data_IF_446184738014
#
_entry.id   IF_446184738014
#
_cell.length_a   1.000
_cell.length_b   1.000
_cell.length_c   1.000
_cell.angle_alpha   90.00
_cell.angle_beta   90.00
_cell.angle_gamma   90.00
#
_symmetry.space_group_name_H-M   'P 1'
#
loop_
_entity.id
_entity.type
_entity.pdbx_description
1 polymer ?
#
# COMPACT_ATOMS: atom_id res chain seq x y z
N UNK A 1 0.41 -25.02 10.16
CA UNK A 1 0.12 -23.80 8.40
C UNK A 1 -1.79 -24.52 7.66
N UNK A 2 -1.43 -26.35 7.60
CA UNK A 2 -3.29 -26.59 7.11
C UNK A 2 -4.27 -26.01 7.78
N UNK A 3 -4.58 -25.43 8.82
CA UNK A 3 -5.29 -25.06 9.01
C UNK A 3 -5.95 -23.53 9.15
N UNK A 4 -4.32 -23.07 9.35
CA UNK A 4 -4.12 -21.42 8.79
C UNK A 4 -4.53 -21.48 7.05
N UNK A 5 -4.27 -22.22 6.39
CA UNK A 5 -4.33 -22.04 5.48
C UNK A 5 -5.90 -22.55 4.80
N UNK A 6 -6.88 -23.12 5.51
CA UNK A 6 -7.92 -23.79 5.20
C UNK A 6 -8.88 -22.97 5.77
N UNK A 7 -8.64 -21.81 6.62
CA UNK A 7 -9.16 -20.89 6.92
C UNK A 7 -9.18 -19.60 5.73
N UNK A 8 -8.02 -19.63 5.58
CA UNK A 8 -7.99 -17.74 4.93
C UNK A 8 -8.71 -18.28 3.40
N UNK A 9 -8.65 -19.64 2.68
CA UNK A 9 -9.31 -20.12 1.65
C UNK A 9 -10.97 -19.90 2.51
N UNK A 10 -11.28 -20.47 3.22
CA UNK A 10 -12.72 -20.50 3.43
C UNK A 10 -13.04 -18.74 3.71
N UNK A 11 -12.04 -17.98 3.95
CA UNK A 11 -12.39 -16.65 4.43
C UNK A 11 -12.69 -15.85 3.21
N UNK A 12 -11.67 -16.08 2.42
CA UNK A 12 -11.16 -15.35 0.94
C UNK A 12 -12.69 -15.81 0.19
N UNK A 13 -13.39 -17.52 0.24
CA UNK A 13 -14.58 -17.30 -0.79
C UNK A 13 -15.48 -16.69 -0.19
N UNK A 14 -15.67 -16.17 1.22
CA UNK A 14 -16.89 -15.50 1.73
C UNK A 14 -16.89 -13.98 1.29
N UNK A 15 -15.73 -13.40 1.59
CA UNK A 15 -15.12 -12.19 0.92
C UNK A 15 -15.61 -11.90 -0.63
N UNK A 16 -15.28 -12.86 -1.52
CA UNK A 16 -15.33 -12.98 -2.60
C UNK A 16 -16.45 -13.05 -2.95
N UNK A 17 -17.75 -13.29 -2.62
CA UNK A 17 -18.79 -13.44 -2.76
C UNK A 17 -19.94 -12.10 -2.07
N UNK A 18 -19.10 -11.25 -1.26
CA UNK A 18 -19.65 -10.32 -1.09
C UNK A 18 -19.05 -9.17 -2.10
N UNK A 19 -18.34 -9.56 -3.37
CA UNK A 19 -17.97 -8.16 -4.36
C UNK A 19 -19.02 -8.24 -4.92
N UNK A 20 -19.39 -6.96 -5.42
CA UNK A 20 -20.59 -6.94 -6.14
C UNK A 20 -21.00 -6.82 -8.06
N UNK A 21 -19.87 -6.45 -8.49
CA UNK A 21 -19.51 -7.04 -9.68
C UNK A 21 -18.55 -8.07 -10.34
N UNK A 22 -18.26 -8.00 -11.37
CA UNK A 22 -17.11 -9.52 -12.04
C UNK A 22 -15.91 -8.25 -11.72
N UNK A 23 -15.69 -7.32 -12.34
CA UNK A 23 -14.21 -6.59 -11.70
C UNK A 23 -13.81 -6.70 -10.33
N UNK A 24 -14.36 -6.49 -9.45
CA UNK A 24 -14.23 -6.38 -8.33
C UNK A 24 -14.08 -7.75 -7.39
N UNK A 25 -14.47 -8.64 -8.70
CA UNK A 25 -13.78 -9.97 -8.14
C UNK A 25 -12.75 -10.72 -8.68
N UNK A 26 -12.27 -10.50 -10.51
CA UNK A 26 -11.04 -10.01 -10.79
C UNK A 26 -10.11 -9.58 -10.20
N UNK A 27 -10.27 -8.62 -9.51
CA UNK A 27 -9.33 -7.92 -8.89
C UNK A 27 -8.88 -8.55 -7.96
N UNK A 28 -10.01 -9.12 -6.93
CA UNK A 28 -9.50 -9.52 -5.30
C UNK A 28 -8.90 -10.95 -5.99
N UNK A 29 -9.12 -11.62 -7.02
CA UNK A 29 -8.56 -13.33 -7.03
C UNK A 29 -7.16 -12.97 -7.60
N UNK A 30 -7.07 -11.82 -8.37
CA UNK A 30 -5.56 -11.59 -8.65
C UNK A 30 -4.67 -10.81 -7.59
N UNK A 31 -4.88 -10.25 -7.11
CA UNK A 31 -4.52 -9.60 -5.53
C UNK A 31 -4.11 -11.01 -4.34
N UNK A 32 -4.99 -11.80 -4.43
CA UNK A 32 -5.27 -12.98 -3.82
C UNK A 32 -3.74 -13.56 -4.40
N UNK A 33 -4.16 -14.43 -5.59
CA UNK A 33 -2.59 -15.15 -6.16
C UNK A 33 -1.38 -14.23 -5.98
N UNK A 34 -1.50 -12.58 -6.56
CA UNK A 34 -0.13 -12.28 -6.31
C UNK A 34 0.64 -12.18 -4.82
N UNK A 35 -0.54 -11.81 -4.09
CA UNK A 35 0.31 -11.73 -2.39
C UNK A 35 0.75 -13.51 -2.00
N UNK A 36 -0.05 -14.60 -2.28
CA UNK A 36 0.44 -15.45 -2.13
C UNK A 36 1.85 -16.31 -3.36
N UNK A 37 2.11 -15.70 -4.61
CA UNK A 37 3.12 -16.39 -5.31
C UNK A 37 4.11 -15.39 -5.53
N UNK A 38 3.70 -14.18 -5.53
CA UNK A 38 4.57 -12.53 -5.89
C UNK A 38 4.73 -12.49 -7.35
N UNK A 39 3.89 -13.83 -8.14
CA UNK A 39 4.32 -13.74 -9.64
C UNK A 39 2.99 -12.57 -10.28
N UNK A 40 3.62 -11.47 -10.62
CA UNK A 40 3.46 -10.37 -11.63
C UNK A 40 2.39 -10.21 -12.40
N UNK A 41 2.31 -11.51 -13.12
CA UNK A 41 1.41 -11.23 -14.42
C UNK A 41 0.12 -11.17 -13.50
N UNK A 42 -0.22 -11.46 -12.34
CA UNK A 42 -1.73 -11.05 -11.55
C UNK A 42 -1.77 -9.73 -11.46
N UNK A 43 -0.80 -9.01 -11.11
CA UNK A 43 -0.62 -7.34 -11.65
C UNK A 43 -0.99 -6.81 -12.47
N UNK A 44 -0.40 -7.78 -13.51
CA UNK A 44 -0.75 -6.64 -15.40
C UNK A 44 -2.11 -7.04 -15.51
N UNK A 45 -2.66 -8.25 -15.30
CA UNK A 45 -4.41 -8.44 -15.38
C UNK A 45 -4.74 -8.04 -15.15
N UNK A 46 -4.93 -7.25 -13.83
CA UNK A 46 -5.85 -6.35 -13.22
C UNK A 46 -5.52 -4.53 -13.65
N UNK A 47 -4.63 -4.24 -14.27
CA UNK A 47 -4.39 -2.78 -15.18
C UNK A 47 -4.71 -2.57 -16.12
N UNK A 48 -5.30 -1.33 -15.92
CA UNK A 48 -6.12 -0.48 -16.96
C UNK A 48 -5.31 -0.74 -18.51
N UNK A 49 -3.91 -0.49 -18.51
CA UNK A 49 -3.39 -0.70 -19.72
C UNK A 49 -2.18 -2.55 -20.11
N UNK A 50 -3.04 -2.83 -19.18
CA UNK A 50 -2.22 -4.51 -19.25
C UNK A 50 -0.44 -4.50 -19.90
N UNK A 51 -0.25 -3.35 -18.76
CA UNK A 51 1.21 -3.13 -18.90
C UNK A 51 2.03 -4.37 -18.30
N UNK A 52 3.11 -5.47 -18.80
CA UNK A 52 4.10 -6.09 -18.41
C UNK A 52 5.15 -5.41 -18.03
N UNK A 53 5.61 -4.54 -16.71
CA UNK A 53 6.83 -3.57 -16.49
C UNK A 53 7.59 -4.67 -16.58
N UNK A 54 7.82 -5.89 -16.47
CA UNK A 54 9.29 -6.93 -16.54
C UNK A 54 9.27 -7.12 -17.87
N UNK A 55 8.98 -6.62 -19.17
CA UNK A 55 9.39 -6.62 -20.49
C UNK A 55 10.58 -6.14 -20.82
N UNK A 56 10.52 -4.58 -20.24
CA UNK A 56 12.17 -4.16 -19.89
C UNK A 56 13.30 -4.94 -19.67
N UNK A 57 12.97 -5.45 -18.35
CA UNK A 57 14.08 -6.00 -17.83
C UNK A 57 14.17 -7.47 -18.05
N UNK A 58 13.67 -8.18 -18.57
CA UNK A 58 13.52 -9.63 -19.63
C UNK A 58 14.41 -9.06 -20.55
N UNK A 59 14.20 -7.78 -21.45
CA UNK A 59 15.26 -7.32 -22.25
C UNK A 59 16.70 -7.01 -22.23
N UNK A 60 17.05 -6.76 -20.83
CA UNK A 60 17.88 -6.07 -20.76
C UNK A 60 18.90 -7.42 -19.94
N UNK A 61 18.13 -8.06 -19.32
CA UNK A 61 19.07 -9.47 -18.98
C UNK A 61 19.45 -10.39 -20.37
N UNK A 62 18.68 -10.19 -21.40
CA UNK A 62 19.27 -11.31 -22.43
C UNK A 62 20.63 -11.18 -22.90
N UNK A 63 21.18 -10.06 -22.81
CA UNK A 63 22.35 -9.38 -23.35
C UNK A 63 23.48 -10.01 -22.30
N UNK A 64 22.98 -10.40 -21.19
CA UNK A 64 23.95 -11.18 -19.90
C UNK A 64 23.55 -12.92 -19.13
N UNK A 65 22.52 -13.18 -19.76
CA UNK A 65 22.42 -14.83 -19.99
C UNK A 65 23.30 -15.23 -20.22
N UNK A 66 23.81 -16.61 -19.20
CA UNK A 66 24.84 -17.24 -19.59
C UNK A 66 26.16 -16.67 -19.96
N UNK A 67 26.20 -15.81 -19.65
CA UNK A 67 27.67 -14.77 -19.47
C UNK A 67 28.25 -14.40 -18.03
N UNK A 68 27.54 -14.21 -17.31
CA UNK A 68 28.05 -13.76 -15.86
C UNK A 68 26.66 -14.37 -15.04
N UNK A 69 27.19 -13.70 -13.64
CA UNK A 69 26.48 -13.87 -12.06
C UNK A 69 25.54 -13.29 -12.58
N UNK A 70 24.24 -13.30 -11.79
CA UNK A 70 23.01 -12.52 -11.81
C UNK A 70 22.51 -11.86 -10.50
N UNK A 71 22.68 -11.18 -9.97
CA UNK A 71 22.58 -10.70 -8.66
C UNK A 71 21.26 -9.76 -8.63
N UNK A 72 20.28 -9.98 -7.29
CA UNK A 72 18.85 -9.40 -6.93
C UNK A 72 19.38 -8.32 -5.86
N UNK A 73 19.41 -6.82 -5.50
CA UNK A 73 19.70 -6.32 -4.87
C UNK A 73 18.47 -5.84 -4.58
N UNK A 74 18.05 -6.19 -2.99
CA UNK A 74 17.14 -5.80 -2.49
C UNK A 74 15.62 -7.14 -2.37
N UNK A 75 15.31 -7.70 -1.28
CA UNK A 75 14.56 -8.84 -0.48
C UNK A 75 13.44 -8.52 -0.76
N UNK A 76 12.97 -7.21 -0.67
CA UNK A 76 11.42 -6.91 -0.58
C UNK A 76 10.85 -7.28 -1.76
N UNK A 77 9.04 -6.92 -1.38
CA UNK A 77 8.45 -7.82 -2.65
C UNK A 77 8.98 -6.90 -4.43
N UNK A 78 9.47 -6.26 -4.68
CA UNK A 78 9.96 -6.42 -6.19
C UNK A 78 10.84 -7.52 -6.43
N UNK A 79 11.95 -7.72 -5.06
CA UNK A 79 12.83 -8.95 -5.65
C UNK A 79 11.93 -10.00 -5.47
N UNK A 80 10.81 -10.61 -4.63
CA UNK A 80 10.19 -11.43 -4.67
C UNK A 80 9.49 -11.94 -6.08
N UNK A 81 8.93 -10.28 -6.65
CA UNK A 81 8.21 -10.53 -7.78
C UNK A 81 9.19 -10.79 -8.91
N UNK A 82 10.37 -10.21 -9.13
CA UNK A 82 11.54 -10.29 -9.99
C UNK A 82 11.50 -12.14 -10.02
N UNK A 83 11.89 -12.75 -8.71
CA UNK A 83 12.54 -13.98 -8.50
C UNK A 83 10.82 -14.88 -9.06
N UNK A 84 10.11 -14.64 -8.61
CA UNK A 84 8.40 -15.35 -9.23
C UNK A 84 7.84 -15.81 -10.12
N UNK A 85 8.40 -14.12 -10.62
CA UNK A 85 8.06 -13.67 -12.83
C UNK A 85 9.06 -14.33 -13.79
N UNK A 86 10.40 -14.65 -13.19
CA UNK A 86 11.62 -14.66 -13.65
C UNK A 86 12.06 -15.76 -13.84
N UNK A 87 11.13 -16.83 -14.12
CA UNK A 87 11.60 -18.23 -13.93
C UNK A 87 12.96 -19.00 -15.06
N UNK A 88 12.92 -18.76 -15.58
CA UNK A 88 14.08 -18.69 -17.24
C UNK A 88 15.13 -17.98 -16.62
N UNK A 89 15.36 -17.30 -15.47
CA UNK A 89 16.57 -16.89 -15.38
C UNK A 89 17.11 -17.32 -13.89
N UNK A 90 18.47 -17.58 -13.87
CA UNK A 90 19.24 -18.33 -13.03
C UNK A 90 19.73 -17.29 -12.55
N UNK A 91 19.47 -17.25 -11.37
CA UNK A 91 19.52 -16.16 -9.88
C UNK A 91 20.79 -16.80 -8.79
N UNK A 92 21.90 -15.89 -9.24
CA UNK A 92 23.10 -16.68 -8.48
C UNK A 92 22.91 -16.16 -7.33
N UNK A 93 22.52 -15.17 -6.63
CA UNK A 93 21.80 -14.94 -5.15
C UNK A 93 21.06 -13.80 -5.27
N UNK A 94 20.57 -13.11 -3.88
CA UNK A 94 19.76 -12.07 -3.02
C UNK A 94 20.80 -11.27 -2.68
N UNK A 95 20.84 -9.81 -2.77
CA UNK A 95 21.88 -9.48 -1.36
C UNK A 95 20.61 -8.16 -0.86
N UNK A 96 20.90 -7.61 -0.05
CA UNK A 96 20.52 -6.15 0.82
C UNK A 96 21.44 -6.35 1.53
N UNK A 97 20.74 -4.95 2.71
CA UNK A 97 21.20 -4.12 3.31
C UNK A 97 21.54 -4.64 4.83
N UNK A 98 20.18 -5.21 4.97
CA UNK A 98 20.27 -6.02 6.07
C UNK A 98 19.88 -7.49 5.95
N UNK A 99 20.46 -8.84 6.61
CA UNK A 99 20.24 -9.62 6.24
C UNK A 99 20.20 -11.03 8.02
N UNK A 100 18.64 -11.46 7.73
CA UNK A 100 18.16 -12.16 8.57
C UNK A 100 18.33 -13.22 8.37
N UNK A 101 18.76 -14.12 7.18
CA UNK A 101 18.51 -15.72 6.74
C UNK A 101 20.09 -16.25 6.10
N UNK A 102 20.10 -16.84 6.06
CA UNK A 102 21.31 -17.37 4.93
C UNK A 102 20.83 -17.81 3.26
N UNK A 103 19.52 -18.09 3.36
CA UNK A 103 18.92 -18.72 2.09
C UNK A 103 17.83 -17.70 1.75
N UNK A 104 17.07 -17.65 0.96
CA UNK A 104 16.19 -16.57 0.43
C UNK A 104 15.26 -17.38 -1.12
N UNK A 105 14.11 -18.01 -0.69
CA UNK A 105 13.56 -18.42 -1.85
C UNK A 105 14.91 -19.80 -2.89
N UNK A 106 15.29 -20.17 -1.46
CA UNK A 106 16.24 -21.48 -2.20
C UNK A 106 17.40 -20.96 -2.95
N UNK A 107 17.94 -19.56 -2.97
CA UNK A 107 19.24 -19.25 -3.38
C UNK A 107 19.98 -18.25 -2.63
N UNK A 108 21.10 -18.44 -2.68
CA UNK A 108 22.20 -17.90 -1.46
C UNK A 108 21.63 -16.34 -0.68
N UNK A 109 21.36 -15.64 -0.12
CA UNK A 109 21.08 -14.54 0.68
C UNK A 109 22.11 -13.88 1.44
N UNK A 110 22.87 -12.94 1.25
CA UNK A 110 23.78 -12.17 1.73
C UNK A 110 24.14 -10.80 2.17
N UNK A 111 24.87 -10.26 2.45
CA UNK A 111 25.05 -8.46 2.84
C UNK A 111 25.31 -8.28 1.16
N UNK A 112 24.92 -7.00 0.75
CA UNK A 112 25.32 -6.27 -0.80
C UNK A 112 27.06 -6.20 -0.29
N UNK A 113 27.58 -6.05 0.23
CA UNK A 113 29.32 -6.09 0.37
C UNK A 113 29.66 -7.16 0.17
N UNK A 114 29.31 -8.67 0.52
CA UNK A 114 29.88 -9.24 0.59
C UNK A 114 29.38 -10.41 -0.69
N UNK A 115 28.02 -9.65 -1.41
CA UNK A 115 27.76 -10.27 -2.57
C UNK A 115 28.87 -9.51 -3.71
N UNK A 116 29.06 -7.87 -3.53
CA UNK A 116 30.14 -7.37 -4.68
C UNK A 116 31.30 -8.28 -4.67
N UNK A 117 32.04 -8.69 -3.22
CA UNK A 117 33.42 -9.16 -3.07
C UNK A 117 33.24 -10.20 -3.63
N UNK A 118 32.36 -11.79 -3.25
CA UNK A 118 31.93 -12.59 -3.90
C UNK A 118 31.91 -12.69 -5.60
N UNK A 119 31.11 -11.81 -6.12
CA UNK A 119 30.32 -11.84 -7.58
C UNK A 119 30.95 -9.96 -7.79
N UNK A 120 32.27 -10.19 -7.94
CA UNK A 120 32.57 -8.65 -8.50
C UNK A 120 32.09 -8.24 -10.14
N UNK A 121 31.69 -9.11 -11.17
CA UNK A 121 31.68 -9.18 -12.06
C UNK A 121 30.34 -9.59 -12.39
N UNK A 122 29.44 -9.98 -11.46
CA UNK A 122 28.27 -9.99 -12.12
C UNK A 122 27.16 -8.81 -12.62
N UNK A 123 25.97 -9.33 -13.03
CA UNK A 123 25.36 -7.77 -12.83
C UNK A 123 23.70 -7.48 -11.69
N UNK A 124 23.79 -6.81 -11.19
CA UNK A 124 23.34 -6.41 -10.19
C UNK A 124 21.95 -5.77 -10.85
N UNK A 125 20.72 -6.22 -10.56
CA UNK A 125 19.30 -5.99 -10.70
C UNK A 125 18.33 -5.54 -9.40
N UNK A 126 18.65 -3.51 -9.50
CA UNK A 126 18.32 -3.26 -8.32
C UNK A 126 16.23 -3.28 -8.49
N UNK A 127 15.71 -3.95 -6.96
CA UNK A 127 14.66 -4.00 -7.18
C UNK A 127 13.87 -3.05 -6.37
N UNK A 128 14.60 -1.86 -5.54
CA UNK A 128 13.87 -1.05 -4.54
C UNK A 128 13.40 0.18 -5.39
N UNK A 129 12.11 0.45 -5.22
CA UNK A 129 11.34 1.73 -6.04
C UNK A 129 12.29 2.80 -5.38
N UNK A 130 12.21 3.15 -4.00
CA UNK A 130 12.00 3.56 -3.23
C UNK A 130 14.02 4.75 -3.03
N UNK A 131 14.78 3.09 -2.89
CA UNK A 131 15.84 3.60 -2.40
C UNK A 131 16.74 3.05 -3.75
N UNK A 132 16.13 2.87 -4.85
CA UNK A 132 17.17 2.73 -6.20
C UNK A 132 18.12 3.21 -6.69
N UNK A 133 18.27 4.47 -6.27
CA UNK A 133 19.20 5.25 -6.59
C UNK A 133 20.28 5.56 -6.20
N UNK A 134 19.82 5.39 -4.24
CA UNK A 134 20.79 5.10 -3.10
C UNK A 134 21.24 4.05 -3.59
N UNK A 135 20.96 2.95 -3.54
CA UNK A 135 21.74 1.69 -3.64
C UNK A 135 22.88 1.57 -5.10
N UNK A 136 22.16 1.90 -6.39
CA UNK A 136 22.78 2.02 -7.64
C UNK A 136 24.10 3.27 -7.70
N UNK A 137 24.00 3.86 -6.46
CA UNK A 137 24.99 5.15 -5.84
C UNK A 137 26.35 4.22 -5.53
N UNK A 138 25.64 3.51 -4.43
CA UNK A 138 26.58 2.58 -3.18
C UNK A 138 27.22 1.30 -4.22
N UNK A 139 26.38 0.72 -4.86
CA UNK A 139 26.93 -0.30 -6.19
C UNK A 139 28.13 0.14 -6.71
N UNK A 140 27.97 1.44 -7.15
CA UNK A 140 29.31 1.95 -8.24
C UNK A 140 30.31 2.62 -7.16
N UNK A 141 30.39 2.95 -6.22
CA UNK A 141 31.03 3.14 -4.94
C UNK A 141 32.22 1.56 -4.64
N UNK A 142 31.24 0.68 -4.77
CA UNK A 142 31.42 -0.91 -4.13
C UNK A 142 32.38 -1.23 -5.57
N UNK A 143 32.43 -0.25 -6.70
CA UNK A 143 33.30 -1.10 -7.91
C UNK A 143 32.31 -1.94 -8.99
N UNK A 144 31.02 -2.39 -9.22
CA UNK A 144 29.99 -2.74 -9.57
C UNK A 144 29.69 -2.06 -10.88
N UNK A 145 30.32 -2.46 -12.38
CA UNK A 145 30.32 -2.45 -13.49
C UNK A 145 28.62 -2.53 -14.42
N UNK A 146 27.74 -3.59 -13.71
CA UNK A 146 26.74 -3.60 -14.55
C UNK A 146 25.70 -3.77 -13.53
N UNK A 147 24.93 -2.81 -13.70
CA UNK A 147 23.78 -2.56 -12.92
C UNK A 147 22.60 -2.00 -13.67
N UNK A 148 21.33 -3.10 -13.70
CA UNK A 148 20.16 -2.81 -14.19
C UNK A 148 19.16 -1.94 -12.94
N UNK A 149 19.15 -0.48 -12.93
CA UNK A 149 18.23 0.04 -11.90
C UNK A 149 16.58 -0.25 -12.32
N UNK A 150 16.09 -1.67 -11.87
CA UNK A 150 14.62 -1.63 -12.25
C UNK A 150 13.84 -1.39 -11.10
N UNK A 151 13.91 -0.52 -10.12
CA UNK A 151 13.12 0.06 -9.22
C UNK A 151 13.12 1.40 -9.90
N UNK A 152 13.79 2.25 -10.30
CA UNK A 152 14.07 3.56 -11.11
C UNK A 152 13.18 2.90 -12.34
N UNK A 153 13.18 2.23 -13.32
CA UNK A 153 12.60 2.17 -14.00
C UNK A 153 10.85 1.90 -13.98
N UNK A 154 10.77 1.27 -13.02
CA UNK A 154 9.33 0.71 -12.61
C UNK A 154 8.66 1.74 -12.20
N UNK A 155 9.01 2.83 -11.18
CA UNK A 155 8.64 4.20 -10.87
C UNK A 155 8.04 4.92 -11.83
N UNK A 156 8.34 4.80 -13.04
CA UNK A 156 7.34 5.74 -14.27
C UNK A 156 5.96 5.28 -14.32
N UNK A 157 5.48 3.98 -13.37
CA UNK A 157 3.89 3.39 -14.21
C UNK A 157 3.29 3.60 -12.71
N UNK A 158 3.58 4.39 -11.50
CA UNK A 158 3.03 4.76 -10.37
C UNK A 158 1.85 5.47 -10.56
N UNK A 159 1.83 6.16 -12.07
CA UNK A 159 0.52 7.34 -11.98
C UNK A 159 -0.71 6.56 -11.52
N UNK A 160 -1.27 7.76 -10.81
CA UNK A 160 -2.42 7.37 -10.26
C UNK A 160 -3.15 7.61 -10.92
N UNK A 161 -4.98 7.21 -10.69
CA UNK A 161 -6.16 7.50 -11.69
C UNK A 161 -6.61 8.39 -10.51
N UNK A 162 -7.02 9.51 -10.91
CA UNK A 162 -7.34 10.65 -9.72
C UNK A 162 -9.23 10.63 -9.05
N UNK A 163 -9.41 9.69 -9.92
CA UNK A 163 -10.34 9.19 -9.86
C UNK A 163 -10.60 8.06 -8.30
N UNK A 164 -9.50 7.59 -8.28
CA UNK A 164 -9.68 7.20 -6.89
C UNK A 164 -10.16 7.70 -5.64
N UNK A 165 -10.38 6.71 -4.98
CA UNK A 165 -12.18 7.08 -3.81
C UNK A 165 -13.55 7.33 -4.22
N UNK A 166 -13.75 8.29 -5.10
CA UNK A 166 -14.79 8.86 -5.43
C UNK A 166 -15.45 7.88 -6.90
N UNK A 167 -15.13 7.02 -7.42
CA UNK A 167 -15.72 6.62 -8.77
C UNK A 167 -16.02 5.46 -8.41
N UNK A 168 -16.79 4.64 -7.50
CA UNK A 168 -17.68 4.01 -7.01
C UNK A 168 -19.08 4.35 -6.70
N UNK A 169 -18.78 5.02 -5.35
CA UNK A 169 -20.63 6.24 -5.02
C UNK A 169 -20.53 7.20 -5.33
N UNK A 170 -22.16 7.58 -5.30
CA UNK A 170 -22.72 8.39 -5.45
C UNK A 170 -22.96 9.65 -3.99
N UNK A 171 -22.56 10.26 -3.90
CA UNK A 171 -22.51 11.30 -3.06
C UNK A 171 -23.37 12.25 -3.27
N UNK A 172 -24.22 12.54 -1.75
CA UNK A 172 -24.83 13.63 -1.05
C UNK A 172 -24.56 14.91 -1.11
N UNK A 173 -25.34 15.84 -0.76
CA UNK A 173 -24.91 17.56 -0.88
C UNK A 173 -24.85 17.55 0.91
N UNK A 174 -25.15 16.40 1.57
CA UNK A 174 -24.96 16.64 2.96
C UNK A 174 -23.98 15.33 3.54
N UNK A 175 -23.28 14.99 2.90
CA UNK A 175 -21.86 14.30 3.20
C UNK A 175 -21.49 14.78 4.66
N UNK A 176 -20.62 13.74 4.96
CA UNK A 176 -19.56 14.12 6.14
C UNK A 176 -18.73 13.02 5.99
N UNK A 177 -17.70 13.98 5.51
CA UNK A 177 -16.73 13.23 4.91
C UNK A 177 -15.64 12.97 6.14
N UNK A 178 -14.99 11.85 6.19
CA UNK A 178 -13.66 11.57 6.66
C UNK A 178 -12.59 11.21 6.01
N UNK A 179 -11.34 11.88 6.05
CA UNK A 179 -10.56 11.56 5.31
C UNK A 179 -9.03 11.05 6.84
N UNK A 180 -8.56 10.01 7.11
CA UNK A 180 -7.85 9.24 7.32
C UNK A 180 -6.83 9.36 7.01
N UNK A 181 -5.38 9.85 7.17
CA UNK A 181 -4.07 10.06 6.01
C UNK A 181 -4.46 10.74 5.02
N UNK A 182 -4.65 12.30 5.49
CA UNK A 182 -4.74 13.48 3.76
C UNK A 182 -3.63 13.62 3.36
N UNK A 183 -2.39 13.44 3.79
CA UNK A 183 -1.15 13.66 3.48
C UNK A 183 -1.01 15.41 3.17
N UNK A 184 -1.51 15.45 1.69
CA UNK A 184 -1.34 17.01 1.22
C UNK A 184 -2.53 17.35 0.53
N UNK A 185 -3.68 16.51 1.73
CA UNK A 185 -4.97 17.00 0.46
C UNK A 185 -5.47 16.75 -0.76
N UNK A 186 -4.74 16.52 -1.44
CA UNK A 186 -4.51 16.13 -3.01
C UNK A 186 -5.83 15.28 -3.14
N UNK A 187 -5.88 14.12 -2.71
CA UNK A 187 -6.98 13.46 -2.09
C UNK A 187 -8.06 13.71 -1.84
N UNK A 188 -8.54 14.77 -0.80
CA UNK A 188 -9.73 14.87 -0.35
C UNK A 188 -10.36 16.44 -1.71
N UNK A 189 -9.32 17.11 -2.39
CA UNK A 189 -9.72 17.58 -3.45
C UNK A 189 -10.22 17.60 -4.30
N UNK A 190 -9.43 15.83 -4.58
CA UNK A 190 -10.38 15.21 -5.85
C UNK A 190 -11.87 14.90 -5.65
N UNK A 191 -12.32 15.13 -4.34
CA UNK A 191 -14.14 14.59 -3.77
C UNK A 191 -14.92 15.87 -4.55
N UNK A 192 -14.08 17.15 -4.81
CA UNK A 192 -14.62 18.52 -5.51
C UNK A 192 -15.25 18.18 -7.06
N UNK A 193 -14.42 17.20 -7.24
CA UNK A 193 -14.27 17.45 -8.98
C UNK A 193 -14.91 15.97 -9.29
N UNK A 194 -14.78 15.15 -8.45
CA UNK A 194 -15.20 13.28 -9.08
C UNK A 194 -16.23 13.15 -7.72
N UNK A 195 -16.47 13.57 -6.91
CA UNK A 195 -17.21 13.43 -5.89
C UNK A 195 -18.65 14.15 -6.09
N UNK A 196 -18.43 14.57 -5.13
CA UNK A 196 -19.91 16.11 -5.12
C UNK A 196 -19.05 17.36 -5.03
N UNK A 197 -19.47 18.85 -5.24
CA UNK A 197 -18.86 19.98 -4.75
C UNK A 197 -19.58 20.19 -3.53
N UNK A 198 -21.13 19.73 -2.92
CA UNK A 198 -21.25 20.16 -1.89
C UNK A 198 -21.12 19.09 -0.85
N UNK A 199 -21.16 19.57 0.63
CA UNK A 199 -20.48 18.63 1.41
C UNK A 199 -20.97 19.41 2.76
N UNK A 200 -21.79 18.88 3.57
CA UNK A 200 -22.15 19.07 4.96
C UNK A 200 -20.83 19.50 5.85
N UNK A 201 -19.83 18.75 5.92
CA UNK A 201 -18.53 18.62 6.68
C UNK A 201 -17.48 17.69 5.68
N UNK A 202 -15.86 18.37 6.47
CA UNK A 202 -14.66 17.42 6.22
C UNK A 202 -13.87 17.44 7.53
N UNK A 203 -13.87 16.02 7.89
CA UNK A 203 -12.37 16.25 8.72
C UNK A 203 -11.52 15.06 8.34
N UNK A 204 -10.59 16.06 8.44
CA UNK A 204 -9.17 15.14 7.89
C UNK A 204 -8.27 14.93 9.07
N UNK A 205 -7.30 13.74 8.94
CA UNK A 205 -6.59 13.54 9.96
C UNK A 205 -5.07 13.04 9.26
N UNK A 206 -4.32 13.61 9.81
CA UNK A 206 -2.30 13.89 9.18
C UNK A 206 -1.86 13.66 10.39
N UNK A 207 -0.93 12.61 10.79
CA UNK A 207 -0.29 12.69 12.11
C UNK A 207 1.43 13.60 12.06
N UNK A 208 1.93 13.53 10.70
CA UNK A 208 2.93 14.65 10.31
C UNK A 208 3.02 15.65 10.17
N UNK A 209 3.74 16.98 11.63
CA UNK A 209 3.29 17.70 11.86
C UNK A 209 3.56 18.53 10.22
N UNK A 210 4.78 18.28 9.76
CA UNK A 210 4.44 19.25 8.58
C UNK A 210 3.42 19.00 7.40
N UNK A 211 3.32 18.19 7.36
CA UNK A 211 2.21 17.74 6.61
C UNK A 211 0.60 18.71 7.27
N UNK A 212 0.42 18.20 7.81
CA UNK A 212 -0.85 18.92 8.72
C UNK A 212 -0.62 20.36 8.69
N UNK A 213 0.68 20.86 8.95
CA UNK A 213 0.68 22.46 8.89
C UNK A 213 0.45 22.96 7.59
N UNK A 214 0.71 22.01 6.18
CA UNK A 214 1.02 22.36 4.88
C UNK A 214 -0.73 22.33 4.25
N UNK A 215 -1.36 21.11 4.86
CA UNK A 215 -2.69 21.23 4.59
C UNK A 215 -3.50 21.96 5.55
N UNK A 216 -3.30 22.48 6.57
CA UNK A 216 -3.92 23.81 7.31
C UNK A 216 -4.07 24.65 6.91
N UNK A 217 -2.89 25.65 5.98
CA UNK A 217 -2.47 26.57 4.87
C UNK A 217 -3.77 26.49 4.08
N UNK A 218 -3.58 25.54 3.08
CA UNK A 218 -4.41 25.05 1.93
C UNK A 218 -5.63 25.13 2.45
N UNK A 219 -6.18 24.77 3.14
CA UNK A 219 -7.23 24.86 3.85
C UNK A 219 -7.86 26.69 3.96
N UNK A 220 -7.43 27.03 5.17
CA UNK A 220 -7.63 28.72 5.18
C UNK A 220 -7.37 29.73 4.03
N UNK A 221 -6.16 28.90 3.58
CA UNK A 221 -6.34 29.88 1.77
C UNK A 221 -7.22 29.77 0.99
N UNK A 222 -7.11 28.63 0.61
CA UNK A 222 -8.34 28.89 -0.20
C UNK A 222 -10.05 28.45 0.29
N UNK A 223 -9.97 29.43 1.65
CA UNK A 223 -11.23 29.36 2.22
C UNK A 223 -12.48 28.57 2.28
N UNK A 224 -11.87 27.09 2.30
CA UNK A 224 -12.78 26.00 2.48
C UNK A 224 -13.52 26.19 3.58
N UNK A 225 -14.66 26.35 3.61
CA UNK A 225 -15.72 26.33 4.97
C UNK A 225 -16.46 24.28 5.31
N UNK A 226 -16.24 24.64 6.67
CA UNK A 226 -16.85 23.64 7.08
C UNK A 226 -15.62 22.47 6.87
N UNK A 227 -14.62 22.59 6.90
CA UNK A 227 -13.21 21.91 6.59
C UNK A 227 -12.39 21.76 8.01
N UNK A 228 -12.63 20.76 8.60
CA UNK A 228 -11.10 20.92 9.94
C UNK A 228 -10.34 19.29 9.25
N UNK A 229 -8.98 20.47 10.32
CA UNK A 229 -7.85 19.04 9.88
C UNK A 229 -7.32 18.58 11.39
N UNK A 230 -6.94 17.86 11.79
CA UNK A 230 -6.70 17.45 13.10
C UNK A 230 -5.00 16.91 12.95
N UNK A 231 -4.03 17.25 13.96
CA UNK A 231 -2.55 16.03 13.67
C UNK A 231 -2.80 15.30 14.85
N UNK A 232 -3.87 14.17 14.24
CA UNK A 232 -3.85 13.03 14.80
C UNK A 232 -4.00 11.96 14.01
N UNK A 233 -3.37 10.90 14.18
CA UNK A 233 -3.10 9.30 13.60
C UNK A 233 -4.64 8.45 14.18
N UNK A 234 -5.45 7.87 13.25
CA UNK A 234 -6.34 7.12 13.51
C UNK A 234 -5.15 5.66 14.08
N UNK A 235 -6.03 5.16 15.40
CA UNK A 235 -5.44 3.84 15.85
C UNK A 235 -6.47 3.30 16.72
N UNK A 236 -6.54 2.13 17.34
CA UNK A 236 -7.36 0.81 18.15
C UNK A 236 -7.62 1.70 19.63
N UNK A 237 -6.54 2.87 20.40
CA UNK A 237 -6.32 3.46 21.41
C UNK A 237 -6.07 4.83 21.25
N UNK A 238 -6.42 5.80 22.16
CA UNK A 238 -5.81 6.99 22.12
C UNK A 238 -4.37 7.00 23.04
N UNK A 239 -3.79 7.58 22.64
CA UNK A 239 -2.52 8.02 23.08
C UNK A 239 -1.34 8.73 22.13
N UNK A 240 -0.42 7.76 22.27
CA UNK A 240 0.94 8.27 21.75
C UNK A 240 1.49 7.07 20.87
N UNK A 241 2.39 6.89 19.73
CA UNK A 241 2.77 6.49 18.96
C UNK A 241 4.48 6.47 18.68
N UNK A 242 4.95 5.31 18.30
CA UNK A 242 6.27 5.75 18.46
C UNK A 242 7.27 5.15 17.10
N UNK A 243 7.63 6.35 16.35
CA UNK A 243 8.06 5.25 15.04
C UNK A 243 9.37 5.84 15.08
N UNK A 244 10.48 4.61 13.99
CA UNK A 244 11.89 4.84 14.04
C UNK A 244 11.81 5.57 12.43
N UNK A 245 12.75 6.45 12.46
CA UNK A 245 13.31 7.30 11.23
C UNK A 245 13.46 6.69 10.28
N UNK A 246 14.30 5.53 10.35
CA UNK A 246 14.55 4.36 9.53
C UNK A 246 14.07 3.09 8.93
N UNK A 247 12.34 3.17 9.66
CA UNK A 247 11.82 1.58 9.22
C UNK A 247 10.96 2.20 8.46
N UNK A 248 10.95 1.58 6.97
CA UNK A 248 9.66 2.11 5.89
C UNK A 248 8.65 0.98 6.46
N UNK A 249 8.18 0.38 7.49
CA UNK A 249 7.79 0.03 8.28
C UNK A 249 7.04 0.71 9.30
N UNK A 250 6.28 0.84 9.84
CA UNK A 250 5.79 1.22 10.99
C UNK A 250 5.36 0.32 12.32
N UNK A 251 6.34 0.04 13.02
CA UNK A 251 5.94 -0.80 14.07
C UNK A 251 5.37 0.07 15.14
N UNK A 252 4.18 0.02 15.45
CA UNK A 252 4.30 0.27 16.85
C UNK A 252 5.26 0.05 17.78
N UNK A 253 6.12 0.80 18.64
CA UNK A 253 7.01 0.56 19.55
C UNK A 253 6.79 1.88 20.54
N UNK A 254 7.25 1.54 21.77
CA UNK A 254 6.88 2.13 23.17
C UNK A 254 8.31 3.22 23.08
N UNK A 255 9.20 3.26 21.80
CA UNK A 255 10.62 3.88 21.51
C UNK A 255 10.57 3.87 20.67
N UNK A 256 10.90 5.19 20.43
CA UNK A 256 11.23 5.68 18.12
C UNK A 256 11.53 7.31 18.63
N UNK A 257 12.05 7.66 17.70
CA UNK A 257 12.81 8.47 17.45
C UNK A 257 11.36 10.07 16.88
N UNK A 258 9.91 9.24 16.52
CA UNK A 258 9.14 10.25 15.84
C UNK A 258 7.89 9.82 16.88
N UNK A 259 6.98 10.84 18.15
CA UNK A 259 6.05 10.43 18.58
C UNK A 259 4.72 11.20 17.68
N UNK A 260 3.97 10.33 17.36
CA UNK A 260 2.88 10.77 16.93
C UNK A 260 1.62 10.73 17.72
N UNK A 261 0.44 12.04 18.00
CA UNK A 261 -0.52 11.64 19.34
C UNK A 261 -1.32 10.85 17.79
N UNK A 262 -2.12 10.06 18.37
CA UNK A 262 -3.30 8.77 18.04
C UNK A 262 -4.55 8.84 18.42
N UNK A 263 -5.64 9.09 18.08
CA UNK A 263 -6.86 8.70 18.61
C UNK A 263 -7.59 8.06 18.01
N UNK A 264 -8.72 7.12 18.43
CA UNK A 264 -10.15 6.63 18.67
C UNK A 264 -11.46 7.19 17.95
N UNK A 265 -11.22 7.03 16.38
CA UNK A 265 -12.27 7.25 16.04
C UNK A 265 -13.98 7.40 16.32
N UNK A 266 -14.18 6.20 17.32
CA UNK A 266 -15.16 5.77 18.56
C UNK A 266 -15.34 7.67 19.20
N UNK A 267 -14.28 7.61 19.82
CA UNK A 267 -14.42 8.62 20.97
C UNK A 267 -14.32 9.93 20.32
N UNK A 268 -13.68 10.09 18.95
CA UNK A 268 -13.68 12.01 18.28
C UNK A 268 -15.45 11.96 18.12
N UNK A 269 -16.08 10.87 17.09
CA UNK A 269 -17.69 11.10 16.98
C UNK A 269 -18.30 11.00 17.86
N UNK A 270 -18.19 11.33 19.27
CA UNK A 270 -19.38 10.98 20.36
C UNK A 270 -19.55 12.64 20.42
N UNK A 271 -18.46 13.79 20.13
CA UNK A 271 -18.99 15.32 20.24
C UNK A 271 -18.98 15.89 18.57
N UNK A 272 -18.77 15.12 17.70
CA UNK A 272 -18.84 15.48 16.09
C UNK A 272 -19.61 14.67 15.10
N UNK A 273 -20.23 15.64 14.17
CA UNK A 273 -21.19 14.78 13.36
C UNK A 273 -20.96 13.62 12.32
N UNK A 274 -21.62 12.58 12.85
CA UNK A 274 -21.78 11.46 12.36
C UNK A 274 -21.01 11.73 11.05
N UNK A 275 -19.89 10.36 10.61
CA UNK A 275 -19.74 10.26 8.89
C UNK A 275 -20.92 9.20 8.50
N UNK A 276 -20.72 9.99 6.98
CA UNK A 276 -21.44 9.35 6.16
C UNK A 276 -20.40 8.77 5.05
N UNK A 277 -19.21 8.96 4.94
CA UNK A 277 -18.53 8.48 4.07
C UNK A 277 -16.93 8.48 4.94
N UNK A 278 -15.80 7.65 4.83
CA UNK A 278 -15.06 7.27 5.75
C UNK A 278 -13.99 6.70 4.65
N UNK A 279 -12.56 7.78 4.31
CA UNK A 279 -11.66 7.10 3.36
C UNK A 279 -10.41 6.69 4.88
N UNK A 280 -9.32 5.78 4.33
CA UNK A 280 -8.33 5.53 4.76
C UNK A 280 -7.44 4.88 3.88
N UNK A 281 -6.03 5.67 3.99
CA UNK A 281 -4.77 5.44 3.64
C UNK A 281 -3.50 6.19 4.46
N UNK A 282 -3.56 5.00 5.27
CA UNK A 282 -2.89 5.49 6.13
C UNK A 282 -1.33 4.08 6.90
N UNK A 283 -0.68 3.90 5.38
CA UNK A 283 0.22 3.04 5.23
C UNK A 283 0.70 1.51 6.25
N UNK A 284 -0.63 0.98 6.31
CA UNK A 284 -0.88 -0.33 7.13
C UNK A 284 -1.42 -0.24 8.48
N UNK A 285 -2.01 1.17 8.86
CA UNK A 285 -2.46 0.94 10.36
C UNK A 285 -4.26 0.75 9.91
N UNK A 286 -4.60 0.99 8.95
CA UNK A 286 -5.97 0.68 8.31
C UNK A 286 -6.85 -0.01 9.43
N UNK A 287 -6.45 -1.01 9.86
CA UNK A 287 -6.58 -2.50 10.52
C UNK A 287 -6.93 -1.86 11.57
N UNK A 288 -5.93 -1.03 12.08
CA UNK A 288 -5.69 -1.11 13.74
C UNK A 288 -7.11 0.68 13.85
N UNK A 289 -7.02 1.43 12.82
CA UNK A 289 -7.67 2.68 12.99
C UNK A 289 -9.38 1.93 12.37
N UNK A 290 -9.69 0.92 11.82
CA UNK A 290 -11.08 0.47 11.55
C UNK A 290 -11.42 -0.37 12.96
N UNK A 291 -10.59 -0.75 13.79
CA UNK A 291 -11.17 -1.69 14.94
C UNK A 291 -11.42 -0.01 16.28
N UNK A 292 -10.11 1.22 16.21
CA UNK A 292 -11.26 2.16 16.60
C UNK A 292 -11.58 3.12 16.28
N UNK A 293 -13.28 2.78 14.80
CA UNK A 293 -13.75 2.93 14.26
C UNK A 293 -15.34 2.40 14.70
N UNK A 294 -14.75 0.64 15.18
CA UNK A 294 -15.67 0.34 15.13
C UNK A 294 -17.00 0.38 15.75
N UNK A 295 -17.26 0.99 16.49
CA UNK A 295 -19.32 1.49 17.25
C UNK A 295 -19.62 2.68 16.15
N UNK A 296 -18.85 3.31 15.97
CA UNK A 296 -19.15 4.30 14.78
C UNK A 296 -19.72 4.04 13.30
N UNK A 297 -18.93 2.36 13.15
CA UNK A 297 -19.23 1.91 11.33
C UNK A 297 -20.56 0.98 11.60
N UNK A 298 -20.64 0.78 13.00
CA UNK A 298 -21.91 -0.11 12.89
C UNK A 298 -23.00 0.47 13.22
N UNK A 299 -22.58 1.90 14.11
CA UNK A 299 -24.46 2.66 14.72
C UNK A 299 -24.78 3.20 12.90
N UNK A 300 -23.97 4.33 12.53
CA UNK A 300 -24.11 4.96 11.61
C UNK A 300 -23.67 4.26 10.35
N UNK A 301 -22.93 3.43 10.04
CA UNK A 301 -23.20 2.62 8.62
C UNK A 301 -22.31 3.39 6.91
N UNK A 302 -21.70 4.29 7.71
CA UNK A 302 -20.63 5.00 6.84
C UNK A 302 -20.19 4.00 5.17
N UNK A 303 -20.18 5.16 3.89
CA UNK A 303 -19.62 4.68 3.21
C UNK A 303 -18.22 4.17 3.43
N UNK A 304 -17.70 3.29 2.97
CA UNK A 304 -16.03 3.07 3.25
C UNK A 304 -15.28 2.93 1.89
N UNK A 305 -13.97 3.56 1.88
CA UNK A 305 -13.01 3.36 1.26
C UNK A 305 -11.39 3.49 1.38
N UNK A 306 -11.51 2.22 1.57
CA UNK A 306 -10.52 1.58 2.44
C UNK A 306 -8.82 1.12 1.51
N UNK A 307 -8.15 1.53 2.27
CA UNK A 307 -6.13 0.96 1.09
C UNK A 307 -6.13 -0.32 1.55
N UNK A 308 -5.86 -1.34 0.89
CA UNK A 308 -5.49 -2.47 0.97
C UNK A 308 -4.46 -3.03 0.36
N UNK A 309 -3.70 -2.41 0.29
CA UNK A 309 -2.74 -2.70 -0.35
C UNK A 309 -1.19 -3.13 0.39
N UNK A 310 -0.73 -2.00 1.65
CA UNK A 310 0.26 -1.75 1.95
C UNK A 310 1.12 -3.01 2.87
N UNK A 311 -0.01 -4.04 3.44
CA UNK A 311 0.63 -5.34 4.12
C UNK A 311 -0.08 -6.39 3.20
N UNK A 312 0.85 -7.27 2.85
CA UNK A 312 -0.23 -8.48 2.51
C UNK A 312 -1.25 -9.52 3.05
N UNK A 313 -0.91 -9.03 3.94
CA UNK A 313 -2.90 -9.86 4.43
C UNK A 313 -4.32 -8.75 4.75
N UNK A 314 -3.69 -7.64 4.25
CA UNK A 314 -4.56 -6.42 4.29
C UNK A 314 -6.00 -6.82 3.22
N UNK A 315 -5.78 -7.28 2.28
CA UNK A 315 -6.82 -7.88 1.28
C UNK A 315 -7.55 -9.08 1.75
N UNK A 316 -7.12 -9.95 3.04
CA UNK A 316 -7.86 -10.70 3.51
C UNK A 316 -8.49 -10.28 4.44
N UNK A 317 -8.06 -9.72 5.85
CA UNK A 317 -7.93 -9.42 6.98
C UNK A 317 -9.11 -7.70 6.98
N UNK A 318 -8.60 -6.94 6.19
CA UNK A 318 -9.66 -5.69 6.33
C UNK A 318 -11.24 -6.23 5.88
N UNK A 319 -11.38 -6.44 4.42
CA UNK A 319 -13.04 -7.52 4.25
C UNK A 319 -13.36 -7.83 5.31
N UNK A 320 -13.01 -9.00 5.73
CA UNK A 320 -13.32 -10.23 6.46
C UNK A 320 -13.55 -9.04 8.38
N UNK A 321 -12.92 -8.50 8.89
CA UNK A 321 -13.13 -7.26 9.95
C UNK A 321 -14.22 -6.41 9.58
N UNK A 322 -14.31 -5.87 8.50
CA UNK A 322 -15.85 -4.99 7.87
C UNK A 322 -17.15 -5.73 8.15
N UNK A 323 -17.07 -6.96 7.30
CA UNK A 323 -17.73 -7.59 7.32
C UNK A 323 -18.70 -8.11 8.60
N UNK A 324 -17.49 -8.09 9.38
CA UNK A 324 -17.66 -8.52 11.00
C UNK A 324 -18.40 -7.93 11.82
N UNK A 325 -18.67 -6.19 11.53
CA UNK A 325 -19.00 -5.31 12.03
C UNK A 325 -20.38 -4.75 11.46
N UNK A 326 -20.58 -5.41 10.02
CA UNK A 326 -22.28 -5.49 9.49
C UNK A 326 -21.72 -6.10 7.94
N UNK A 327 -22.70 -7.49 8.47
CA UNK A 327 -22.16 -8.18 7.29
C UNK A 327 -23.00 -7.74 6.24
N UNK A 328 -24.02 -6.91 6.31
CA UNK A 328 -25.20 -6.39 5.04
C UNK A 328 -24.36 -5.15 4.19
N UNK A 329 -22.95 -5.11 4.42
CA UNK A 329 -22.14 -4.22 3.34
C UNK A 329 -21.99 -4.88 2.29
N UNK A 330 -22.28 -4.21 1.12
CA UNK A 330 -22.06 -4.69 -0.25
C UNK A 330 -20.66 -4.43 -0.43
N UNK A 331 -19.69 -4.75 -0.92
CA UNK A 331 -18.24 -4.35 -1.75
C UNK A 331 -17.83 -4.17 -3.02
N UNK A 332 -16.91 -3.47 -3.07
CA UNK A 332 -16.20 -3.06 -4.54
C UNK A 332 -14.91 -3.17 -4.13
N UNK A 333 -14.00 -3.67 -5.28
CA UNK A 333 -12.90 -3.78 -5.24
C UNK A 333 -11.92 -2.71 -6.26
N UNK A 334 -11.41 -1.88 -6.26
CA UNK A 334 -10.82 -1.10 -7.28
C UNK A 334 -9.25 -0.85 -7.64
N UNK A 335 -8.73 -1.24 -8.64
CA UNK A 335 -7.23 -0.82 -8.52
C UNK A 335 -6.80 0.18 -9.52
N UNK A 336 -5.75 1.34 -8.95
CA UNK A 336 -5.63 2.44 -9.53
C UNK A 336 -4.28 2.90 -10.00
N UNK A 337 -3.35 2.03 -10.18
CA UNK A 337 -2.19 1.90 -11.08
C UNK A 337 -1.42 0.85 -11.49
N UNK A 338 -0.51 1.52 -12.70
CA UNK A 338 -0.15 -0.06 -13.09
C UNK A 338 0.71 -0.50 -12.43
N UNK A 339 1.12 -0.41 -11.47
CA UNK A 339 1.98 -1.26 -10.33
C UNK A 339 1.20 -1.72 -9.11
N UNK A 340 1.53 -2.55 -8.00
CA UNK A 340 0.97 -3.08 -6.72
C UNK A 340 0.32 -2.28 -6.20
N UNK A 341 0.27 -1.39 -5.76
CA UNK A 341 -0.29 -0.05 -4.73
C UNK A 341 -1.71 0.25 -5.26
N UNK A 342 -1.99 0.77 -4.59
CA UNK A 342 -3.70 1.83 -5.28
C UNK A 342 -4.49 1.10 -4.99
N UNK A 343 -5.29 0.14 -4.09
CA UNK A 343 -6.36 -0.96 -4.19
C UNK A 343 -6.83 -0.54 -3.21
N UNK A 344 -8.14 -0.16 -3.93
CA UNK A 344 -8.78 0.30 -2.60
C UNK A 344 -10.11 -0.95 -2.36
N UNK A 345 -10.41 -1.05 -1.24
CA UNK A 345 -12.33 -1.45 -1.27
C UNK A 345 -13.05 -0.73 -0.31
N UNK A 346 -14.08 -1.08 -1.24
CA UNK A 346 -15.14 -0.39 -1.10
C UNK A 346 -16.79 -0.80 -0.48
N UNK A 347 -17.48 0.10 0.39
CA UNK A 347 -18.24 -0.74 1.47
C UNK A 347 -19.26 -0.06 1.70
N UNK A 348 -21.00 -0.03 0.63
CA UNK A 348 -21.93 0.12 1.26
C UNK A 348 -23.11 -0.33 1.54
#
# INVERSE_FOLDING_TARGET
MEKIYNNLIKNSNKVRGCMQDDLSREIYDCKVLNTLTYDYKYITSITKDKIDVFEELKRQLEQYKNKCDIVIDGAGYYGKSIKATMTDVEWTCVCDRTVSDTEWWNIPYMSRADAVKRYPDAVYVVSSMLYGLAIEKELKHLGVKNIINFGRYISKYGEVNPKQYYDVFKFSNDEVIVDVGCFDCQSTMQYFKYGNERYKKIYSFEPEPEQYIKCKNIIEQEHYSNWEIFNYGACDSNGKLYFNSNSSCSKISNEGDIAVDVIKLDDFFKTHEEPTFIKMDIEGAELAALRGCADTIREYKPKLAICVYHKPEDIFEIPEYILSLNPDYKMWLRHYTNLINETVLYCE
#
